data_IF_738923052289
#
_entry.id   IF_738923052289
#
_cell.length_a   1.000
_cell.length_b   1.000
_cell.length_c   1.000
_cell.angle_alpha   90.00
_cell.angle_beta   90.00
_cell.angle_gamma   90.00
#
_symmetry.space_group_name_H-M   'P 1'
#
loop_
_entity.id
_entity.type
_entity.pdbx_description
1 polymer ?
#
# COMPACT_ATOMS: atom_id res chain seq x y z
N UNK A 1 6.18 13.31 -3.87
CA UNK A 1 5.19 12.06 -4.48
C UNK A 1 4.18 11.61 -3.21
N UNK A 2 3.30 11.36 -3.57
CA UNK A 2 2.41 10.67 -2.79
C UNK A 2 2.68 9.23 -2.37
N UNK A 3 2.63 9.07 -1.23
CA UNK A 3 2.94 7.77 -0.14
C UNK A 3 1.08 7.57 0.50
N UNK A 4 1.65 5.65 0.84
CA UNK A 4 0.31 5.56 1.51
C UNK A 4 0.97 4.20 2.19
N UNK A 5 0.56 4.80 3.15
CA UNK A 5 0.54 2.99 4.49
C UNK A 5 -0.59 2.70 5.15
N UNK A 6 -0.06 1.07 4.81
CA UNK A 6 -1.20 0.01 4.81
C UNK A 6 -0.80 -0.54 6.03
N UNK A 7 -1.77 -0.08 7.27
CA UNK A 7 -1.47 -0.86 8.15
C UNK A 7 -2.54 -2.09 8.24
N UNK A 8 -2.19 -3.40 8.18
CA UNK A 8 -2.81 -4.29 8.32
C UNK A 8 -2.36 -5.92 9.50
N UNK A 9 -3.49 -6.43 9.26
CA UNK A 9 -3.08 -7.71 10.18
C UNK A 9 -2.31 -8.59 9.45
N UNK A 10 -0.96 -9.68 10.18
CA UNK A 10 0.04 -9.62 9.14
C UNK A 10 -0.49 -11.33 8.42
N UNK A 11 -1.48 -11.72 8.78
CA UNK A 11 -2.39 -13.09 8.17
C UNK A 11 -3.59 -12.74 7.41
N UNK A 12 -3.68 -10.76 7.08
CA UNK A 12 -4.66 -10.57 5.96
C UNK A 12 -4.33 -10.85 4.58
N UNK A 13 -2.73 -10.85 4.45
CA UNK A 13 -2.36 -11.02 3.05
C UNK A 13 -1.73 -12.51 2.87
N UNK A 14 -1.63 -13.36 1.89
CA UNK A 14 -0.92 -14.66 1.66
C UNK A 14 0.99 -14.19 1.30
N UNK A 15 1.31 -15.15 1.66
CA UNK A 15 2.40 -15.42 1.86
C UNK A 15 3.23 -14.99 0.61
N UNK A 16 4.28 -14.17 0.53
CA UNK A 16 4.79 -13.61 -1.46
C UNK A 16 4.37 -12.73 -2.00
N UNK A 17 2.93 -12.44 -1.70
CA UNK A 17 2.72 -10.89 -2.43
C UNK A 17 2.83 -9.99 -2.22
N UNK A 18 4.04 -9.32 -1.76
CA UNK A 18 4.68 -8.03 -1.03
C UNK A 18 5.04 -7.45 -2.79
N UNK A 19 5.94 -7.17 -3.82
CA UNK A 19 6.31 -6.94 -4.98
C UNK A 19 4.61 -6.57 -5.37
N UNK A 20 3.45 -7.73 -5.59
CA UNK A 20 2.37 -7.28 -6.69
C UNK A 20 1.73 -5.99 -5.85
N UNK A 21 1.50 -6.45 -4.44
CA UNK A 21 0.55 -5.38 -3.36
C UNK A 21 1.51 -4.12 -3.69
N UNK A 22 2.67 -4.00 -3.24
CA UNK A 22 3.37 -3.04 -3.47
C UNK A 22 2.86 -1.70 -4.56
N UNK A 23 3.46 -2.54 -5.62
CA UNK A 23 3.17 -2.40 -7.31
C UNK A 23 1.86 -1.70 -7.18
N UNK A 24 0.72 -2.55 -6.91
CA UNK A 24 -0.32 -2.15 -6.87
C UNK A 24 -1.05 -1.32 -6.43
N UNK A 25 -1.05 -0.93 -4.77
CA UNK A 25 -1.04 -0.22 -4.15
C UNK A 25 0.04 1.64 -4.88
N UNK A 26 1.28 1.31 -4.90
CA UNK A 26 1.55 2.50 -5.83
C UNK A 26 0.68 3.08 -6.96
N UNK A 27 0.75 1.92 -7.64
CA UNK A 27 -0.53 2.60 -9.08
C UNK A 27 -1.62 3.30 -8.62
N UNK A 28 -2.44 2.55 -7.52
CA UNK A 28 -3.63 2.89 -7.07
C UNK A 28 -3.58 4.59 -6.53
N UNK A 29 -2.53 4.80 -5.99
CA UNK A 29 -1.92 5.99 -4.98
C UNK A 29 -1.93 7.19 -6.68
N UNK A 30 -1.01 6.94 -7.46
CA UNK A 30 -0.72 7.46 -8.35
C UNK A 30 -2.22 7.98 -9.43
N UNK A 31 -3.11 6.60 -9.78
CA UNK A 31 -4.25 6.88 -9.99
C UNK A 31 -4.75 8.56 -9.28
N UNK A 32 -5.01 8.02 -7.88
CA UNK A 32 -5.90 8.80 -6.88
C UNK A 32 -5.51 10.09 -7.35
N UNK A 33 -4.42 10.13 -7.33
CA UNK A 33 -3.60 11.43 -7.18
C UNK A 33 -3.78 11.98 -8.92
N UNK A 34 -4.80 11.81 -9.61
CA UNK A 34 -4.45 12.01 -11.19
C UNK A 34 -3.64 12.05 -12.29
N UNK A 35 -2.42 11.16 -11.31
CA UNK A 35 -1.66 11.20 -12.70
C UNK A 35 -1.47 9.89 -13.54
N UNK A 36 -2.22 10.16 -14.73
CA UNK A 36 -2.75 9.50 -16.12
C UNK A 36 -1.68 8.48 -16.14
N UNK A 37 -0.75 8.89 -16.38
CA UNK A 37 0.46 8.15 -17.13
C UNK A 37 2.05 8.94 -16.28
N UNK A 38 1.93 7.43 -15.68
CA UNK A 38 3.35 8.04 -14.67
C UNK A 38 4.81 7.36 -15.73
N UNK A 39 5.20 8.87 -15.40
CA UNK A 39 6.89 8.59 -15.74
C UNK A 39 7.67 8.05 -14.68
N UNK A 40 8.92 8.20 -15.12
CA UNK A 40 9.99 7.46 -14.20
C UNK A 40 10.23 8.54 -12.77
N UNK A 41 9.52 10.08 -12.29
CA UNK A 41 9.75 10.53 -11.74
C UNK A 41 9.12 10.02 -10.77
N UNK A 42 7.52 10.26 -11.33
CA UNK A 42 6.59 8.95 -10.31
C UNK A 42 6.82 7.94 -9.73
N UNK A 43 7.13 7.34 -10.84
CA UNK A 43 7.78 5.39 -10.58
C UNK A 43 9.02 5.18 -9.44
N UNK A 44 9.79 6.37 -9.50
CA UNK A 44 10.87 6.46 -8.89
C UNK A 44 11.03 6.65 -7.14
N UNK A 45 9.66 7.89 -6.94
CA UNK A 45 9.47 8.35 -5.79
C UNK A 45 8.27 7.78 -5.02
N UNK A 46 7.38 7.55 -5.57
CA UNK A 46 6.49 6.96 -5.00
C UNK A 46 6.28 5.28 -4.41
N UNK A 47 5.72 5.28 -3.14
CA UNK A 47 5.93 4.41 -2.14
C UNK A 47 4.37 3.68 -2.05
N UNK A 48 4.13 2.48 -1.43
CA UNK A 48 3.39 1.95 -0.67
C UNK A 48 4.21 1.71 0.41
N UNK A 49 3.92 1.54 1.98
CA UNK A 49 4.74 1.02 2.73
C UNK A 49 3.64 0.77 3.87
N UNK A 50 4.11 -1.17 3.77
CA UNK A 50 2.84 -2.27 3.81
C UNK A 50 3.66 -2.48 5.59
N UNK A 51 2.61 -1.95 6.65
CA UNK A 51 3.00 -2.46 8.36
C UNK A 51 2.04 -3.55 8.51
N UNK A 52 2.32 -4.64 8.73
CA UNK A 52 2.33 -6.37 9.37
C UNK A 52 1.79 -5.74 10.66
N UNK A 53 0.65 -5.99 10.91
CA UNK A 53 0.72 -5.87 12.43
C UNK A 53 0.35 -7.36 13.13
N UNK A 54 0.54 -7.38 14.26
CA UNK A 54 0.11 -8.23 15.26
C UNK A 54 -1.67 -8.26 15.45
N UNK A 55 -1.95 -9.51 14.79
CA UNK A 55 -3.82 -9.67 14.18
C UNK A 55 -4.76 -8.23 15.57
N UNK A 56 -4.01 -8.96 17.04
CA UNK A 56 -4.36 -8.58 18.21
C UNK A 56 -4.00 -6.53 18.53
N UNK A 57 -3.30 -6.37 18.08
CA UNK A 57 -3.32 -4.72 18.25
C UNK A 57 -3.70 -3.78 17.25
N UNK A 58 -4.68 -4.26 16.24
CA UNK A 58 -6.07 -3.80 14.94
C UNK A 58 -6.86 -4.26 15.99
N UNK A 59 -7.89 -3.12 15.84
CA UNK A 59 -9.62 -3.25 16.28
C UNK A 59 -10.53 -2.07 15.35
N UNK A 60 -11.35 -2.35 15.28
CA UNK A 60 -12.13 -1.56 14.48
C UNK A 60 -12.99 -0.48 15.70
N UNK A 61 -14.28 0.43 14.89
CA UNK A 61 -14.76 0.79 15.89
C UNK A 61 -16.22 0.24 16.37
N UNK A 62 -16.36 -0.93 15.36
CA UNK A 62 -17.75 -1.77 15.39
C UNK A 62 -17.51 -2.85 17.03
N UNK A 63 -15.83 -2.75 17.26
CA UNK A 63 -15.64 -3.71 18.50
C UNK A 63 -14.92 -2.96 19.19
#
# INVERSE_FOLDING_TARGET
>A
MPMIDVYAPADLFPAGIDGRLGKELTMAVLRAEGVVTPGPFHLNNTAAFIHRMDPHAIHTAAT
#
